data_IF_555362880264
#
_entry.id   IF_555362880264
#
_cell.length_a   1.000
_cell.length_b   1.000
_cell.length_c   1.000
_cell.angle_alpha   90.00
_cell.angle_beta   90.00
_cell.angle_gamma   90.00
#
_symmetry.space_group_name_H-M   'P 1'
#
loop_
_entity.id
_entity.type
_entity.pdbx_description
1 polymer ?
#
# COMPACT_ATOMS: atom_id res chain seq x y z
N UNK A 1 -17.26 11.78 -2.39
CA UNK A 1 -16.77 10.94 -1.79
C UNK A 1 -16.08 9.87 -2.22
N UNK A 2 -15.40 9.26 -1.92
CA UNK A 2 -14.91 7.95 -2.14
C UNK A 2 -15.76 6.77 -2.35
N UNK A 3 -15.44 5.88 -3.93
CA UNK A 3 -16.35 4.51 -3.61
C UNK A 3 -14.91 3.53 -3.60
N UNK A 4 -15.19 2.41 -2.99
CA UNK A 4 -14.17 1.40 -3.11
C UNK A 4 -14.77 -0.23 -3.52
N UNK A 5 -13.76 0.01 -4.29
CA UNK A 5 -14.14 -2.25 -5.19
C UNK A 5 -12.81 -2.21 -5.36
N UNK A 6 -13.24 -3.80 -5.03
CA UNK A 6 -12.14 -4.87 -5.11
C UNK A 6 -11.60 -5.17 -7.05
N UNK A 7 -10.54 -5.11 -6.85
CA UNK A 7 -9.48 -4.76 -8.22
C UNK A 7 -9.54 -6.57 -9.23
N UNK A 8 -9.67 -6.81 -9.93
CA UNK A 8 -9.82 -7.87 -10.64
C UNK A 8 -8.55 -7.69 -12.18
N UNK A 9 -8.14 -8.84 -12.86
CA UNK A 9 -7.11 -8.64 -13.88
C UNK A 9 -7.33 -7.61 -15.09
N UNK A 10 -8.58 -7.02 -15.07
CA UNK A 10 -9.20 -5.97 -15.94
C UNK A 10 -8.28 -4.64 -15.82
N UNK A 11 -8.11 -4.50 -13.94
CA UNK A 11 -8.02 -3.19 -13.60
C UNK A 11 -6.17 -2.98 -13.77
N UNK A 12 -5.61 -4.00 -14.67
CA UNK A 12 -4.00 -3.90 -14.63
C UNK A 12 -3.39 -2.38 -14.55
N UNK A 13 -3.86 -2.49 -15.94
CA UNK A 13 -3.23 -1.11 -16.36
C UNK A 13 -3.53 0.31 -15.34
N UNK A 14 -4.76 0.44 -14.82
CA UNK A 14 -5.02 1.22 -13.73
C UNK A 14 -3.73 1.47 -12.64
N UNK A 15 -3.97 -0.01 -12.11
CA UNK A 15 -3.01 -0.07 -11.19
C UNK A 15 -1.42 0.27 -11.04
N UNK A 16 -1.45 -0.12 -12.52
CA UNK A 16 -0.20 0.31 -13.15
C UNK A 16 0.08 1.92 -13.41
N UNK A 17 -0.93 2.23 -13.60
CA UNK A 17 -0.64 4.05 -13.45
C UNK A 17 -0.38 4.43 -12.00
N UNK A 18 -1.62 3.82 -11.13
CA UNK A 18 -1.27 4.61 -9.90
C UNK A 18 0.16 4.09 -9.07
N UNK A 19 0.41 2.58 -9.49
CA UNK A 19 1.93 2.17 -8.76
C UNK A 19 2.62 3.42 -9.20
N UNK A 20 2.72 3.85 -10.53
CA UNK A 20 4.03 4.73 -11.04
C UNK A 20 3.98 5.91 -10.51
N UNK A 21 2.69 7.04 -10.63
CA UNK A 21 2.61 7.93 -10.07
C UNK A 21 2.73 7.62 -8.80
N UNK A 22 2.68 7.11 -7.54
CA UNK A 22 2.93 6.86 -6.41
C UNK A 22 4.25 7.06 -6.08
N UNK A 23 5.18 5.61 -6.55
CA UNK A 23 6.58 5.43 -6.49
C UNK A 23 7.47 6.07 -7.38
N UNK A 24 7.24 6.66 -8.00
CA UNK A 24 8.09 7.61 -9.39
C UNK A 24 9.04 7.75 -7.97
N UNK A 25 8.91 8.76 -6.97
CA UNK A 25 9.94 9.63 -5.76
C UNK A 25 10.94 8.41 -5.97
N UNK A 26 10.32 7.45 -5.30
CA UNK A 26 11.23 6.21 -4.59
C UNK A 26 11.69 5.89 -5.64
N UNK A 27 11.30 5.30 -6.86
CA UNK A 27 12.21 4.97 -7.82
C UNK A 27 13.39 5.97 -8.17
N UNK A 28 13.60 7.55 -8.29
CA UNK A 28 14.65 8.01 -8.08
C UNK A 28 15.33 7.91 -7.46
N UNK A 29 14.99 8.02 -6.48
CA UNK A 29 15.46 8.43 -5.08
C UNK A 29 16.38 6.85 -4.22
N UNK A 30 15.80 5.77 -4.85
CA UNK A 30 16.54 4.26 -4.47
C UNK A 30 17.43 4.23 -5.31
N UNK A 31 17.12 4.32 -6.94
CA UNK A 31 17.49 3.75 -8.04
C UNK A 31 16.65 2.42 -8.29
N UNK A 32 15.76 1.87 -7.63
CA UNK A 32 15.39 1.06 -7.41
C UNK A 32 13.69 0.84 -6.58
N UNK A 33 12.56 0.36 -6.95
CA UNK A 33 11.21 0.33 -6.44
C UNK A 33 10.09 -1.00 -7.41
N UNK A 34 10.38 -2.11 -6.39
CA UNK A 34 9.56 -2.87 -7.07
C UNK A 34 8.50 -2.74 -7.71
N UNK A 35 7.58 -2.06 -6.87
CA UNK A 35 5.91 -1.60 -6.93
C UNK A 35 6.19 -0.29 -8.96
N UNK A 36 7.05 -0.06 -8.77
CA UNK A 36 7.57 0.91 -10.24
C UNK A 36 8.12 0.36 -11.64
N UNK A 37 7.28 0.72 -12.71
CA UNK A 37 7.68 -0.14 -13.93
C UNK A 37 6.78 -1.45 -14.23
N UNK A 38 5.90 -2.00 -13.39
CA UNK A 38 5.64 -3.06 -13.56
C UNK A 38 5.17 -3.46 -14.80
N UNK A 39 5.04 -4.79 -15.51
CA UNK A 39 4.49 -4.57 -17.09
C UNK A 39 3.01 -4.94 -16.56
N UNK A 40 2.05 -4.58 -17.61
CA UNK A 40 0.42 -5.21 -17.23
C UNK A 40 0.60 -6.84 -16.80
N UNK A 41 1.69 -7.22 -17.42
CA UNK A 41 1.34 -9.16 -17.06
C UNK A 41 1.76 -9.41 -15.64
N UNK A 42 2.70 -8.79 -15.62
CA UNK A 42 3.35 -8.47 -13.62
C UNK A 42 2.06 -7.80 -13.57
N UNK A 43 1.60 -7.21 -13.24
CA UNK A 43 0.62 -6.60 -12.41
C UNK A 43 -0.89 -7.15 -12.30
N UNK A 44 -0.81 -8.42 -13.66
CA UNK A 44 -2.23 -9.01 -13.14
C UNK A 44 -1.44 -10.38 -12.35
N UNK A 45 -0.59 -10.42 -12.69
CA UNK A 45 -0.05 -11.65 -11.78
C UNK A 45 -0.22 -11.33 -9.99
N UNK A 46 -0.03 -9.64 -10.00
CA UNK A 46 0.03 -9.51 -8.65
C UNK A 46 -1.50 -9.56 -7.94
N UNK A 47 -2.37 -8.96 -8.70
CA UNK A 47 -3.72 -8.82 -8.58
C UNK A 47 -4.23 -10.46 -8.44
N UNK A 48 -3.63 -11.44 -8.68
CA UNK A 48 -3.77 -12.78 -8.66
C UNK A 48 -3.47 -13.42 -6.83
N UNK A 49 -2.07 -12.84 -6.81
CA UNK A 49 -1.68 -12.86 -5.70
C UNK A 49 -1.84 -12.17 -4.27
N UNK A 50 -2.23 -10.59 -4.15
CA UNK A 50 -2.74 -10.11 -3.49
C UNK A 50 -3.90 -9.35 -3.70
N UNK A 51 -5.10 -9.11 -2.60
CA UNK A 51 -6.09 -8.64 -2.71
C UNK A 51 -5.54 -6.83 -3.08
N UNK A 52 -6.73 -6.39 -3.56
CA UNK A 52 -6.65 -5.05 -3.50
C UNK A 52 -7.79 -4.24 -3.84
N UNK A 53 -7.96 -3.18 -3.43
CA UNK A 53 -9.09 -2.33 -3.17
C UNK A 53 -8.81 -1.15 -3.73
N UNK A 54 -9.22 -0.47 -4.90
CA UNK A 54 -9.04 0.49 -5.43
C UNK A 54 -10.08 1.86 -5.11
N UNK A 55 -9.84 3.16 -4.45
CA UNK A 55 -10.30 4.08 -4.23
C UNK A 55 -10.42 4.91 -5.23
N UNK A 56 -12.07 5.40 -6.18
CA UNK A 56 -12.73 6.16 -6.77
C UNK A 56 -12.72 6.97 -6.05
N UNK A 57 -12.70 8.43 -6.86
CA UNK A 57 -13.29 9.82 -6.54
C UNK A 57 -13.93 10.41 -7.67
N UNK A 58 -15.58 10.39 -7.44
CA UNK A 58 -16.04 10.83 -9.01
C UNK A 58 -15.88 9.70 -10.55
N UNK A 59 -15.38 9.10 -10.28
CA UNK A 59 -15.25 7.59 -11.24
C UNK A 59 -13.91 7.43 -11.60
N UNK A 60 -13.06 8.68 -10.97
CA UNK A 60 -11.56 8.57 -11.10
C UNK A 60 -10.74 7.52 -10.41
N UNK A 61 -10.35 6.75 -10.45
CA UNK A 61 -9.39 5.97 -10.01
C UNK A 61 -7.89 6.30 -9.16
N UNK A 62 -7.64 6.78 -7.40
CA UNK A 62 -6.70 7.65 -7.35
C UNK A 62 -6.16 7.05 -5.94
N UNK A 63 -6.81 5.69 -5.68
CA UNK A 63 -5.87 5.34 -4.67
C UNK A 63 -5.90 3.61 -4.97
N UNK A 64 -4.85 2.95 -4.19
CA UNK A 64 -5.41 1.29 -3.74
C UNK A 64 -4.59 1.05 -2.43
N UNK A 65 -5.41 -0.28 -1.97
CA UNK A 65 -4.09 -0.83 -1.03
C UNK A 65 -4.44 -2.26 -1.27
N UNK A 66 -3.09 -2.88 -1.06
CA UNK A 66 -2.78 -4.34 -1.49
C UNK A 66 -2.41 -4.93 0.07
N UNK A 67 -3.09 -6.60 -0.28
CA UNK A 67 -2.74 -7.23 1.10
C UNK A 67 -2.93 -8.80 0.69
N UNK A 68 -2.51 -9.11 1.76
CA UNK A 68 -2.37 -10.72 2.12
C UNK A 68 -2.61 -11.15 3.31
N UNK A 69 -3.90 -12.21 3.45
CA UNK A 69 -3.70 -12.98 4.74
C UNK A 69 -2.62 -13.97 5.01
N UNK A 70 -2.08 -13.54 6.38
CA UNK A 70 -0.74 -14.50 6.64
C UNK A 70 -1.35 -15.65 7.34
N UNK A 71 -2.53 -15.59 7.81
CA UNK A 71 -3.15 -16.66 8.91
C UNK A 71 -4.37 -16.06 9.64
N UNK A 72 -5.44 -16.50 10.20
CA UNK A 72 -6.38 -15.71 10.83
C UNK A 72 -6.08 -14.53 11.22
N UNK A 73 -6.83 -13.88 11.29
CA UNK A 73 -6.57 -12.01 11.71
C UNK A 73 -5.33 -11.69 11.16
N UNK A 74 -4.46 -11.87 10.69
CA UNK A 74 -3.12 -11.59 10.45
C UNK A 74 -3.17 -11.25 8.76
N UNK A 75 -2.53 -9.88 8.45
CA UNK A 75 -2.97 -9.50 7.14
C UNK A 75 -1.21 -8.52 7.07
N UNK A 76 -0.74 -8.58 5.92
CA UNK A 76 0.34 -8.01 5.53
C UNK A 76 -0.52 -7.15 4.35
N UNK A 77 0.07 -5.49 4.60
CA UNK A 77 0.25 -4.95 3.52
C UNK A 77 1.12 -4.61 2.46
N UNK A 78 0.94 -4.80 1.52
CA UNK A 78 1.87 -5.59 0.61
C UNK A 78 1.92 -3.59 -0.15
N UNK A 79 1.18 -2.81 -0.20
CA UNK A 79 0.98 -1.68 -0.56
C UNK A 79 -0.54 -0.91 -0.64
N UNK A 80 0.29 0.62 -0.12
CA UNK A 80 -0.64 1.40 0.04
C UNK A 80 -0.64 2.87 -1.00
N UNK A 81 -1.00 2.95 -2.02
CA UNK A 81 -0.85 3.61 -3.12
C UNK A 81 -1.65 5.24 -3.46
N UNK A 82 -1.30 6.16 -3.11
CA UNK A 82 -2.29 7.26 -3.59
C UNK A 82 -1.46 8.22 -4.79
N UNK A 83 -2.23 8.77 -6.07
CA UNK A 83 -1.88 9.46 -6.92
C UNK A 83 -1.22 10.81 -6.59
N UNK A 84 0.05 10.71 -6.96
CA UNK A 84 0.90 11.50 -6.54
C UNK A 84 0.04 13.28 -6.31
N UNK A 85 -0.77 13.64 -7.09
CA UNK A 85 -1.80 14.74 -7.27
C UNK A 85 -2.70 15.03 -6.59
N UNK A 86 -3.04 13.64 -5.37
CA UNK A 86 -4.02 13.37 -4.64
C UNK A 86 -3.50 13.08 -3.25
N UNK A 87 -2.24 13.00 -2.95
CA UNK A 87 -1.50 12.76 -1.86
C UNK A 87 -1.96 14.26 -0.90
N UNK A 88 -1.52 13.90 0.62
CA UNK A 88 -2.36 15.13 1.45
C UNK A 88 -3.51 15.30 1.67
N UNK A 89 -4.74 14.40 0.74
CA UNK A 89 -6.17 14.79 1.56
C UNK A 89 -6.31 13.40 2.22
N UNK A 90 -5.86 12.43 2.92
CA UNK A 90 -6.10 11.90 3.65
C UNK A 90 -6.49 10.22 3.15
N UNK A 91 -6.26 10.16 1.46
CA UNK A 91 -6.97 8.99 1.21
C UNK A 91 -5.88 7.75 1.60
N UNK A 92 -5.11 7.77 1.65
CA UNK A 92 -4.23 6.52 2.29
C UNK A 92 -4.81 6.29 3.77
N UNK A 93 -5.25 6.82 4.57
CA UNK A 93 -6.15 7.04 5.61
C UNK A 93 -7.52 6.24 5.56
N UNK A 94 -7.82 7.04 4.69
CA UNK A 94 -9.51 6.04 4.22
C UNK A 94 -9.15 5.00 3.69
N UNK A 95 -8.26 4.66 3.08
CA UNK A 95 -7.72 3.29 2.54
C UNK A 95 -8.22 2.65 3.66
N UNK A 96 -6.47 3.02 4.19
CA UNK A 96 -6.51 1.66 5.35
C UNK A 96 -7.16 1.72 6.84
N UNK A 97 -8.46 2.42 6.53
CA UNK A 97 -9.42 2.28 7.47
C UNK A 97 -10.72 1.24 6.92
N UNK A 98 -11.04 1.39 5.73
CA UNK A 98 -11.90 0.70 4.53
C UNK A 98 -11.33 -0.90 5.09
N UNK A 99 -10.04 -0.48 4.22
CA UNK A 99 -9.76 -2.12 4.97
C UNK A 99 -9.99 -2.81 6.00
N UNK A 100 -9.61 -2.20 7.45
CA UNK A 100 -9.95 -2.60 8.75
C UNK A 100 -11.21 -3.06 8.53
N UNK A 101 -12.57 -1.62 8.30
CA UNK A 101 -13.68 -2.06 8.28
C UNK A 101 -14.15 -3.06 7.58
N UNK A 102 -13.74 -3.88 6.02
CA UNK A 102 -14.03 -4.99 5.55
C UNK A 102 -13.46 -6.00 6.29
N UNK A 103 -12.14 -6.14 6.74
CA UNK A 103 -11.85 -7.27 7.83
C UNK A 103 -12.33 -7.38 9.30
N UNK A 104 -13.08 -7.26 9.58
CA UNK A 104 -13.19 -6.52 11.21
C UNK A 104 -12.48 -8.13 12.20
N UNK A 105 -12.51 -8.37 11.49
CA UNK A 105 -11.18 -10.21 12.39
C UNK A 105 -10.33 -9.84 12.30
N UNK A 106 -9.44 -8.83 11.65
CA UNK A 106 -7.68 -8.42 11.94
C UNK A 106 -7.69 -8.40 13.45
N UNK A 107 -6.36 -8.88 13.86
CA UNK A 107 -5.54 -8.61 15.11
C UNK A 107 -4.10 -7.96 14.76
N UNK A 108 -3.94 -8.65 13.54
CA UNK A 108 -2.29 -8.21 13.37
C UNK A 108 -2.33 -7.58 11.93
N UNK A 109 -1.90 -6.71 11.67
CA UNK A 109 -1.68 -5.81 10.10
C UNK A 109 -0.03 -5.49 10.34
N UNK A 110 1.11 -5.90 9.15
CA UNK A 110 2.41 -5.91 9.27
C UNK A 110 2.64 -5.60 8.17
N UNK A 111 3.41 -4.21 7.88
CA UNK A 111 4.07 -3.67 6.65
C UNK A 111 5.53 -3.34 6.78
N UNK A 112 6.24 -2.95 5.97
CA UNK A 112 7.58 -2.69 5.59
C UNK A 112 7.65 -1.10 4.98
N UNK A 113 8.64 -0.09 5.20
CA UNK A 113 8.62 0.99 4.28
C UNK A 113 10.02 1.64 5.00
N UNK A 114 10.56 1.98 3.80
CA UNK A 114 12.14 2.64 3.83
C UNK A 114 12.76 3.29 5.11
N UNK A 115 13.46 2.88 5.76
CA UNK A 115 13.82 3.74 6.90
C UNK A 115 14.07 4.95 7.10
N UNK A 116 14.43 5.60 5.80
CA UNK A 116 14.38 7.25 5.82
C UNK A 116 13.51 7.43 5.07
N UNK A 117 12.38 7.02 5.38
CA UNK A 117 11.37 7.53 4.44
C UNK A 117 10.26 8.14 5.71
N UNK A 118 10.74 9.39 6.00
CA UNK A 118 10.10 10.09 7.47
C UNK A 118 9.01 10.16 7.52
N UNK A 119 7.85 10.66 6.84
CA UNK A 119 6.81 11.08 6.00
C UNK A 119 5.80 9.65 6.17
N UNK A 120 5.95 8.38 5.76
CA UNK A 120 5.82 7.23 6.00
C UNK A 120 5.60 6.88 7.23
N UNK A 121 7.04 6.50 8.26
CA UNK A 121 7.01 6.70 9.01
C UNK A 121 5.90 7.26 10.15
N UNK A 122 6.05 8.37 10.24
CA UNK A 122 5.06 9.10 11.12
C UNK A 122 3.99 8.86 10.19
N UNK A 123 3.15 8.52 9.46
CA UNK A 123 2.15 8.23 9.10
C UNK A 123 1.29 7.08 10.20
N UNK A 124 2.50 5.96 9.63
CA UNK A 124 1.82 4.75 10.37
C UNK A 124 1.83 4.80 11.85
N UNK A 125 3.18 5.25 12.65
CA UNK A 125 3.25 5.75 13.92
C UNK A 125 1.96 6.44 14.52
N UNK A 126 2.11 7.82 14.09
CA UNK A 126 1.97 8.43 14.52
C UNK A 126 -0.02 8.75 14.66
N UNK A 127 -0.10 8.39 13.46
CA UNK A 127 -1.72 8.56 13.38
C UNK A 127 -2.34 7.34 13.32
N UNK A 128 -1.77 5.86 12.91
CA UNK A 128 -2.47 4.61 13.41
C UNK A 128 -1.61 3.91 14.49
N UNK A 129 -0.48 4.31 15.39
CA UNK A 129 -0.16 3.92 16.35
C UNK A 129 0.91 2.19 16.03
N UNK A 130 1.13 2.53 14.95
CA UNK A 130 1.85 1.00 14.39
C UNK A 130 3.11 1.32 15.51
N UNK A 131 3.79 -0.04 15.53
CA UNK A 131 4.99 -0.07 16.53
C UNK A 131 6.26 -0.78 15.51
N UNK A 132 7.20 -0.04 15.83
CA UNK A 132 8.83 -0.36 14.57
C UNK A 132 8.94 -2.03 15.72
N UNK A 133 9.31 -2.92 14.75
CA UNK A 133 9.35 -3.97 15.10
C UNK A 133 10.87 -4.55 14.81
N UNK A 134 11.49 -4.00 13.82
CA UNK A 134 12.85 -4.14 13.23
C UNK A 134 13.08 -3.90 12.24
N UNK A 135 14.15 -3.94 11.84
CA UNK A 135 14.73 -3.38 10.26
C UNK A 135 15.69 -4.21 9.68
N UNK A 136 15.90 -4.38 8.15
CA UNK A 136 16.03 -5.54 7.10
C UNK A 136 16.74 -4.81 5.91
N UNK A 137 18.02 -4.78 6.05
CA UNK A 137 18.90 -4.59 4.71
C UNK A 137 18.24 -5.29 3.21
N UNK A 138 17.80 -4.70 2.74
CA UNK A 138 17.09 -5.41 1.56
C UNK A 138 18.06 -5.48 0.18
N UNK A 139 19.36 -4.90 0.46
CA UNK A 139 20.57 -4.44 -0.83
C UNK A 139 20.97 -3.05 -0.80
N UNK A 140 20.35 -2.51 -1.32
CA UNK A 140 20.58 -1.18 -1.72
C UNK A 140 19.63 0.00 -0.36
N UNK A 141 18.43 -0.97 0.01
CA UNK A 141 17.56 -0.15 1.13
C UNK A 141 17.15 -1.16 2.21
N UNK A 142 17.27 -0.02 3.36
CA UNK A 142 17.28 -0.73 4.97
C UNK A 142 15.73 -0.12 5.07
N UNK A 143 14.91 -1.46 5.06
CA UNK A 143 13.40 -0.94 5.49
C UNK A 143 13.07 -1.17 7.19
N UNK A 144 12.25 -0.48 7.45
CA UNK A 144 11.83 -1.12 8.83
C UNK A 144 10.05 -1.71 8.69
N UNK A 145 10.14 -2.73 9.93
CA UNK A 145 8.92 -3.44 9.77
C UNK A 145 7.95 -2.84 10.89
N UNK A 146 7.29 -3.15 10.73
CA UNK A 146 5.69 -2.23 11.59
C UNK A 146 4.88 -3.45 11.80
N UNK A 147 4.19 -3.17 12.97
CA UNK A 147 3.09 -4.05 13.12
C UNK A 147 2.61 -3.43 14.11
N UNK A 148 0.84 -3.27 13.83
CA UNK A 148 -0.10 -2.73 14.75
C UNK A 148 -1.07 -3.66 14.72
N UNK A 149 -1.30 -4.11 16.04
CA UNK A 149 -2.26 -5.28 16.84
C UNK A 149 -3.20 -4.79 17.82
N UNK A 150 -4.33 -5.50 17.77
CA UNK A 150 -5.56 -5.47 18.66
C UNK A 150 -6.20 -5.88 19.38
#
# INVERSE_FOLDING_TARGET
>A
MLVYKCADISDADVLVEIYNSAFHDDHVRYGQCPAYGRSRENMEQSVKDYPKIIAYDQGRPIGVISYKEEGPGKYYIGCLAVLKEEQGRGIGTLLLKHFMSEHPDWNEITLVTPKDNERNIRFYTERFGFEITGEEDDGKVTVLWFRLSR
#
